data_IF_006797149897
#
_entry.id   IF_006797149897
#
_cell.length_a   1.000
_cell.length_b   1.000
_cell.length_c   1.000
_cell.angle_alpha   90.00
_cell.angle_beta   90.00
_cell.angle_gamma   90.00
#
_symmetry.space_group_name_H-M   'P 1'
#
loop_
_entity.id
_entity.type
_entity.pdbx_description
1 polymer ?
#
# COMPACT_ATOMS: atom_id res chain seq x y z
N UNK A 1 2.55 -3.24 16.34
CA UNK A 1 1.03 -4.05 15.53
C UNK A 1 1.44 -3.21 14.28
N UNK A 2 1.74 -4.46 13.37
CA UNK A 2 1.92 -3.02 11.85
C UNK A 2 1.92 -4.14 10.47
N UNK A 3 2.48 -5.53 10.25
CA UNK A 3 2.13 -5.95 8.59
C UNK A 3 1.12 -7.20 8.71
N UNK A 4 0.75 -8.17 9.79
CA UNK A 4 0.22 -8.45 9.53
C UNK A 4 -1.16 -8.12 9.59
N UNK A 5 -1.97 -7.02 9.98
CA UNK A 5 -2.84 -6.27 9.72
C UNK A 5 -2.91 -5.57 8.79
N UNK A 6 -1.92 -5.39 7.90
CA UNK A 6 -1.86 -4.46 6.31
C UNK A 6 -1.70 -6.15 5.55
N UNK A 7 -1.19 -7.31 5.72
CA UNK A 7 -1.83 -8.43 4.75
C UNK A 7 -2.48 -8.47 4.88
N UNK A 8 -3.66 -8.45 5.88
CA UNK A 8 -5.34 -9.52 6.09
C UNK A 8 -5.89 -8.27 5.29
N UNK A 9 -5.53 -6.61 5.24
CA UNK A 9 -6.68 -5.46 4.82
C UNK A 9 -6.01 -5.87 3.50
N UNK A 10 -4.57 -5.91 2.65
CA UNK A 10 -4.78 -6.03 1.56
C UNK A 10 -5.44 -7.20 0.67
N UNK A 11 -4.89 -8.35 1.30
CA UNK A 11 -5.77 -9.59 0.94
C UNK A 11 -7.36 -9.38 0.92
N UNK A 12 -7.73 -8.45 1.49
CA UNK A 12 -9.41 -8.48 1.93
C UNK A 12 -9.81 -7.37 0.64
N UNK A 13 -8.74 -6.54 0.74
CA UNK A 13 -9.25 -5.50 -0.52
C UNK A 13 -8.91 -6.28 -1.59
N UNK A 14 -7.97 -6.98 -1.92
CA UNK A 14 -7.71 -7.94 -3.36
C UNK A 14 -9.12 -8.71 -3.42
N UNK A 15 -9.73 -9.55 -2.60
CA UNK A 15 -10.87 -10.13 -2.30
C UNK A 15 -11.88 -9.44 -3.28
N UNK A 16 -12.18 -8.08 -2.47
CA UNK A 16 -13.60 -7.46 -2.55
C UNK A 16 -13.16 -6.91 -3.87
N UNK A 17 -12.56 -6.46 -4.11
CA UNK A 17 -12.23 -5.59 -6.01
C UNK A 17 -11.83 -6.32 -6.86
N UNK A 18 -11.97 -8.35 -6.68
CA UNK A 18 -11.70 -8.87 -8.13
C UNK A 18 -10.46 -8.63 -8.83
N UNK A 19 -9.27 -8.39 -8.05
CA UNK A 19 -8.43 -8.04 -8.52
C UNK A 19 -7.25 -9.52 -8.88
N UNK A 20 -6.80 -9.67 -9.89
CA UNK A 20 -5.92 -10.69 -10.03
C UNK A 20 -4.68 -10.31 -9.08
N UNK A 21 -4.26 -11.67 -9.00
CA UNK A 21 -2.35 -11.66 -8.50
C UNK A 21 -1.48 -10.98 -9.08
N UNK A 22 -1.25 -10.98 -10.73
CA UNK A 22 -0.67 -10.70 -11.70
C UNK A 22 -0.92 -8.94 -11.40
N UNK A 23 -0.04 -8.29 -11.36
CA UNK A 23 0.31 -6.46 -11.23
C UNK A 23 -0.57 -6.02 -10.73
N UNK A 24 -1.07 -6.22 -9.31
CA UNK A 24 -1.14 -5.26 -8.17
C UNK A 24 -0.18 -4.22 -7.87
N UNK A 25 -0.44 -2.90 -7.96
CA UNK A 25 0.88 -1.61 -7.58
C UNK A 25 -0.01 -1.61 -6.03
N UNK A 26 0.71 -1.34 -5.23
CA UNK A 26 0.38 -0.29 -4.19
C UNK A 26 1.01 0.74 -4.12
N UNK A 27 0.10 1.68 -3.95
CA UNK A 27 1.37 3.11 -3.94
C UNK A 27 0.83 3.84 -2.87
N UNK A 28 2.08 4.01 -2.05
CA UNK A 28 2.19 4.10 -0.14
C UNK A 28 2.92 5.48 -0.12
N UNK A 29 3.00 6.49 0.99
CA UNK A 29 3.96 7.09 0.83
C UNK A 29 4.92 6.96 1.69
N UNK A 30 6.02 7.49 2.11
CA UNK A 30 7.18 7.36 2.46
C UNK A 30 7.69 7.16 4.21
N UNK A 31 6.16 6.25 4.55
CA UNK A 31 6.09 6.35 6.31
C UNK A 31 7.38 5.27 6.07
N UNK A 32 7.76 5.42 7.75
CA UNK A 32 8.38 4.29 8.18
C UNK A 32 8.24 2.83 8.31
N UNK A 33 6.45 2.73 8.79
CA UNK A 33 5.94 1.66 8.56
C UNK A 33 5.75 1.01 7.31
N UNK A 34 5.40 1.57 6.28
CA UNK A 34 5.41 1.11 4.53
C UNK A 34 6.63 1.21 4.33
N UNK A 35 8.02 1.00 4.72
CA UNK A 35 9.24 0.92 4.31
C UNK A 35 9.86 0.07 4.79
N UNK A 36 9.09 -0.72 5.86
CA UNK A 36 9.69 -1.69 6.89
C UNK A 36 9.95 -2.75 5.94
N UNK A 37 11.26 -3.60 6.65
CA UNK A 37 11.34 -4.92 5.66
C UNK A 37 10.22 -6.11 5.56
N UNK A 38 10.06 -6.07 7.02
CA UNK A 38 8.41 -7.15 6.78
C UNK A 38 6.93 -6.61 5.83
N UNK A 39 7.12 -5.52 5.95
CA UNK A 39 5.98 -5.17 5.25
C UNK A 39 6.31 -4.97 3.31
N UNK A 40 8.04 -4.83 2.93
CA UNK A 40 8.43 -5.39 1.74
C UNK A 40 7.90 -6.99 1.36
N UNK A 41 8.27 -7.55 2.52
CA UNK A 41 8.57 -8.89 2.28
C UNK A 41 7.16 -9.76 1.89
N UNK A 42 5.86 -9.04 3.15
CA UNK A 42 4.50 -9.41 3.06
C UNK A 42 4.06 -8.58 1.44
N UNK A 43 4.17 -7.77 1.02
CA UNK A 43 3.53 -7.52 -0.32
C UNK A 43 4.57 -8.16 -1.10
N UNK A 44 5.78 -8.89 -1.43
CA UNK A 44 6.74 -9.78 -2.29
C UNK A 44 5.76 -10.89 -2.24
N UNK A 45 5.63 -11.28 -0.82
CA UNK A 45 4.82 -12.82 -0.64
C UNK A 45 3.39 -12.71 -1.33
N UNK A 46 3.09 -11.48 -1.67
CA UNK A 46 1.62 -11.21 -1.83
C UNK A 46 0.64 -11.23 -3.40
N UNK A 47 2.45 -10.91 -4.09
CA UNK A 47 2.33 -10.76 -5.13
C UNK A 47 2.38 -9.33 -5.94
N UNK A 48 2.29 -8.45 -4.85
CA UNK A 48 1.90 -6.74 -5.04
C UNK A 48 3.15 -6.54 -4.82
N UNK A 49 3.31 -5.00 -6.27
CA UNK A 49 4.79 -4.45 -6.05
C UNK A 49 4.30 -3.17 -5.60
N UNK A 50 5.34 -2.89 -4.72
CA UNK A 50 5.15 -1.84 -3.75
C UNK A 50 5.69 -0.44 -5.04
N UNK A 51 4.90 0.51 -4.71
CA UNK A 51 5.42 2.38 -4.89
C UNK A 51 5.46 3.24 -3.99
N UNK A 52 6.92 4.27 -3.75
CA UNK A 52 6.22 5.04 -3.14
C UNK A 52 6.32 6.55 -3.86
N UNK A 53 6.10 7.27 -2.81
CA UNK A 53 6.11 9.03 -2.94
C UNK A 53 7.49 9.13 -3.20
N UNK A 54 7.94 10.63 -4.06
CA UNK A 54 8.96 11.04 -4.44
C UNK A 54 9.69 11.35 -2.85
N UNK A 55 11.18 10.92 -2.73
CA UNK A 55 12.10 11.60 -1.38
C UNK A 55 11.55 13.00 -0.71
N UNK A 56 10.86 13.55 0.72
CA UNK A 56 11.13 14.28 1.05
C UNK A 56 9.36 15.05 0.55
N UNK A 57 8.51 14.43 -0.18
CA UNK A 57 7.27 14.93 -0.41
C UNK A 57 5.94 13.65 0.55
N UNK A 58 6.02 14.15 1.50
CA UNK A 58 4.58 13.15 1.91
C UNK A 58 2.92 13.18 1.13
N UNK A 59 2.85 14.27 0.74
CA UNK A 59 1.44 13.93 -0.18
C UNK A 59 1.93 13.95 -1.47
N UNK A 60 2.60 13.28 -2.06
CA UNK A 60 2.65 12.92 -3.62
C UNK A 60 1.74 11.81 -4.26
N UNK A 61 0.63 11.69 -3.81
CA UNK A 61 -0.93 11.36 -4.28
C UNK A 61 -2.12 12.15 -4.02
N UNK A 62 -2.32 12.76 -5.21
CA UNK A 62 -3.43 13.88 -5.43
C UNK A 62 -4.42 13.30 -5.53
N UNK A 63 -5.13 12.13 -5.55
CA UNK A 63 -5.97 11.02 -5.63
C UNK A 63 -6.50 10.71 -4.41
N UNK A 64 -5.81 10.28 -2.82
CA UNK A 64 -5.74 9.56 -1.91
C UNK A 64 -6.33 10.79 -1.16
N UNK A 65 -5.16 12.21 -1.45
CA UNK A 65 -5.23 13.69 -0.71
C UNK A 65 -6.47 14.04 -1.11
N UNK A 66 -7.31 14.07 -2.31
CA UNK A 66 -8.64 14.63 -2.67
C UNK A 66 -9.92 13.67 -1.71
N UNK A 67 -9.52 12.35 -1.61
CA UNK A 67 -10.60 11.73 -0.59
C UNK A 67 -10.61 11.91 0.63
N UNK A 68 -9.04 12.58 1.69
CA UNK A 68 -9.83 12.47 3.05
C UNK A 68 -9.45 13.87 3.00
N UNK A 69 -9.65 14.69 2.07
CA UNK A 69 -9.95 16.11 2.26
C UNK A 69 -11.38 16.41 2.21
N UNK A 70 -12.06 15.41 1.52
CA UNK A 70 -13.71 15.31 1.82
C UNK A 70 -14.91 14.70 2.96
N UNK A 71 -13.93 13.98 3.81
CA UNK A 71 -14.10 13.42 5.01
C UNK A 71 -13.87 14.29 6.19
#
# INVERSE_FOLDING_TARGET
>A
ENAEHASRLIRKGRLAEGIRREGLILHSDNGSPMRGATMLATLQKLGVIPSFSRPSLSDDNPYSESLFRTL
#
